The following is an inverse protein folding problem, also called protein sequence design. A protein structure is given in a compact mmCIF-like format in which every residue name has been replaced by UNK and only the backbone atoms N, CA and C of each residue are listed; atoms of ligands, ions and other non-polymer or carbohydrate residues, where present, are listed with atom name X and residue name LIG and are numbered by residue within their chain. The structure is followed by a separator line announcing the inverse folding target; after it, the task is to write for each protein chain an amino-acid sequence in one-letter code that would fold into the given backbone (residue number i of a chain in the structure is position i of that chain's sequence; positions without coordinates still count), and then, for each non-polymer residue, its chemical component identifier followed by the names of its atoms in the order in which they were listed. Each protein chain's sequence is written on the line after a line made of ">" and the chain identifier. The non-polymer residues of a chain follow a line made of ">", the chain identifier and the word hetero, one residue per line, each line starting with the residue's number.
data_IF_595628589720
#
_entry.id   IF_595628589720
#
_cell.length_a   1.000
_cell.length_b   1.000
_cell.length_c   1.000
_cell.angle_alpha   90.00
_cell.angle_beta   90.00
_cell.angle_gamma   90.00
#
_symmetry.space_group_name_H-M   'P 1'
#
loop_
_entity.id
_entity.type
_entity.pdbx_description
1 polymer ?
#
# COMPACT_ATOMS: atom_id res chain seq x y z
N UNK A 1 4.68 -11.61 -16.79
CA UNK A 1 3.62 -10.74 -15.38
C UNK A 1 2.43 -10.32 -15.62
N UNK A 2 1.82 -11.10 -15.19
CA UNK A 2 0.17 -10.87 -14.89
C UNK A 2 -0.27 -11.70 -13.83
N UNK A 3 0.35 -12.37 -13.20
CA UNK A 3 -0.74 -13.38 -12.17
C UNK A 3 -0.91 -12.60 -11.20
N UNK A 4 -2.13 -12.87 -9.97
CA UNK A 4 -2.34 -12.65 -9.18
C UNK A 4 -1.37 -12.48 -8.02
N UNK A 5 -0.40 -13.53 -8.07
CA UNK A 5 0.16 -14.03 -6.89
C UNK A 5 2.06 -13.20 -7.28
N UNK A 6 2.14 -12.93 -8.36
CA UNK A 6 3.32 -11.86 -9.15
C UNK A 6 2.95 -10.52 -8.46
N UNK A 7 1.31 -10.07 -9.44
CA UNK A 7 1.10 -8.69 -8.11
C UNK A 7 1.28 -8.84 -6.91
N UNK A 8 1.17 -9.65 -6.23
CA UNK A 8 0.82 -10.07 -4.65
C UNK A 8 2.31 -9.65 -4.06
N UNK A 9 3.11 -10.26 -4.82
CA UNK A 9 4.58 -10.33 -4.92
C UNK A 9 5.51 -8.62 -4.76
N UNK A 10 4.77 -8.24 -6.00
CA UNK A 10 5.76 -6.84 -6.18
C UNK A 10 5.34 -5.88 -4.98
N UNK A 11 3.86 -5.98 -4.80
CA UNK A 11 2.95 -5.32 -4.06
C UNK A 11 3.67 -5.03 -2.76
N UNK A 12 4.13 -6.90 -2.16
CA UNK A 12 4.68 -7.13 -0.94
C UNK A 12 6.29 -6.35 -0.56
N UNK A 13 6.79 -6.72 -2.00
CA UNK A 13 8.39 -5.91 -2.39
C UNK A 13 8.15 -4.35 -1.68
N UNK A 14 7.07 -3.78 -2.75
CA UNK A 14 6.64 -2.37 -2.24
C UNK A 14 6.33 -1.90 -1.06
N UNK A 15 6.06 -2.47 -0.15
CA UNK A 15 5.34 -2.15 0.55
C UNK A 15 5.90 -2.50 2.01
N UNK A 16 5.69 -4.08 2.77
CA UNK A 16 6.24 -4.62 3.71
C UNK A 16 7.98 -4.77 3.65
N UNK A 17 8.31 -5.55 2.82
CA UNK A 17 9.42 -5.90 2.64
C UNK A 17 10.21 -4.26 2.92
N UNK A 18 9.74 -3.54 1.77
CA UNK A 18 10.42 -1.37 1.95
C UNK A 18 10.86 -1.37 3.22
N UNK A 19 9.36 -1.42 4.16
CA UNK A 19 9.20 -0.81 5.41
C UNK A 19 9.98 -1.51 6.62
N UNK A 20 10.23 -3.25 6.13
CA UNK A 20 11.36 -3.80 7.05
C UNK A 20 12.36 -3.23 6.72
N UNK A 21 12.91 -3.35 5.29
CA UNK A 21 14.35 -2.86 5.26
C UNK A 21 14.81 -1.34 4.79
N UNK A 22 13.78 -0.38 5.56
CA UNK A 22 14.13 0.51 5.90
C UNK A 22 14.02 1.16 7.57
N UNK A 23 13.45 0.27 8.43
CA UNK A 23 13.75 -0.24 9.85
C UNK A 23 12.39 0.75 10.48
N UNK A 24 11.56 0.76 9.07
CA UNK A 24 10.00 1.10 9.81
C UNK A 24 9.26 0.99 10.84
N UNK A 25 9.14 0.75 11.68
CA UNK A 25 8.07 0.61 12.76
C UNK A 25 6.94 0.75 12.57
N UNK A 26 5.85 -0.37 13.38
CA UNK A 26 4.27 -0.30 13.06
C UNK A 26 3.64 0.12 11.63
N UNK A 27 4.63 -0.40 10.71
CA UNK A 27 4.29 -0.35 9.54
C UNK A 27 2.95 -1.33 8.93
N UNK A 28 2.17 -0.93 8.10
CA UNK A 28 1.05 -1.94 8.22
C UNK A 28 -0.61 -1.72 8.63
N UNK A 29 -1.69 -1.96 7.58
CA UNK A 29 -3.09 -1.93 8.47
C UNK A 29 -2.96 -2.85 9.14
N UNK A 30 -2.71 -2.38 10.87
CA UNK A 30 -3.23 -3.24 11.67
C UNK A 30 -3.63 -2.27 12.95
N UNK A 31 -4.35 -3.23 14.03
CA UNK A 31 -4.36 -2.36 15.83
C UNK A 31 -2.98 -2.02 16.23
N UNK A 32 -3.13 -0.55 16.59
CA UNK A 32 -1.48 -0.06 16.76
C UNK A 32 -0.35 0.38 15.78
N UNK A 33 -0.81 0.20 14.55
CA UNK A 33 -0.27 0.79 13.94
C UNK A 33 -0.44 2.41 13.62
N UNK A 34 0.75 2.77 12.59
CA UNK A 34 0.47 3.91 11.91
C UNK A 34 -0.22 4.32 11.29
N UNK A 35 -1.51 5.53 11.32
CA UNK A 35 -2.70 5.84 10.14
C UNK A 35 -1.64 6.46 8.85
N UNK A 36 -1.13 5.49 8.54
CA UNK A 36 -0.02 6.00 7.25
C UNK A 36 -0.79 5.08 5.92
N UNK A 37 -1.89 5.37 5.08
CA UNK A 37 -2.94 4.78 4.35
C UNK A 37 -2.70 5.66 2.97
N UNK A 38 -2.91 5.14 2.08
CA UNK A 38 -3.61 5.40 0.43
C UNK A 38 -4.37 4.56 0.21
N UNK A 39 -5.61 5.05 -0.68
CA UNK A 39 -6.60 4.73 -0.52
C UNK A 39 -6.69 4.62 -2.24
N UNK A 40 -6.73 3.72 -3.03
CA UNK A 40 -6.84 3.78 -4.83
C UNK A 40 -8.35 3.24 -5.07
N UNK A 41 -8.76 3.68 -6.39
CA UNK A 41 -9.72 3.59 -7.08
C UNK A 41 -9.87 1.97 -7.67
N UNK A 42 -9.65 1.24 -6.86
CA UNK A 42 -9.89 0.20 -7.21
C UNK A 42 -10.29 -1.35 -6.43
N UNK A 43 -11.04 -2.28 -6.67
CA UNK A 43 -11.44 -3.08 -5.72
C UNK A 43 -10.50 -4.39 -5.75
N UNK A 44 -9.61 -4.49 -7.16
CA UNK A 44 -8.53 -5.50 -7.22
C UNK A 44 -7.07 -4.96 -7.03
N UNK A 45 -6.41 -6.13 -5.79
CA UNK A 45 -4.80 -5.58 -5.52
C UNK A 45 -3.92 -5.44 -6.71
N UNK A 46 -3.98 -6.41 -8.03
CA UNK A 46 -3.60 -6.52 -8.97
C UNK A 46 -3.67 -4.70 -9.97
N UNK A 47 -4.90 -4.31 -10.25
CA UNK A 47 -4.92 -3.59 -10.82
C UNK A 47 -4.23 -2.39 -10.59
N UNK A 48 -3.84 -1.65 -9.46
CA UNK A 48 -2.86 -1.13 -8.49
C UNK A 48 -1.48 -1.06 -9.22
N UNK A 49 -1.06 -2.22 -10.06
CA UNK A 49 0.10 -2.28 -10.36
C UNK A 49 -0.02 -1.98 -12.30
N UNK A 50 -0.85 -2.23 -12.93
CA UNK A 50 -1.54 -2.19 -13.97
C UNK A 50 -1.96 -1.21 -14.71
N UNK A 51 -3.38 -1.05 -13.97
CA UNK A 51 -4.30 0.19 -14.18
C UNK A 51 -3.34 1.66 -14.16
N UNK A 52 -2.83 1.74 -12.91
CA UNK A 52 -2.40 2.60 -11.88
C UNK A 52 -3.35 3.80 -11.62
N UNK A 53 -4.51 3.06 -10.72
CA UNK A 53 -6.04 4.04 -10.67
C UNK A 53 -4.90 5.28 -10.10
N UNK A 54 -5.89 6.21 -10.12
CA UNK A 54 -5.61 7.54 -8.81
C UNK A 54 -6.04 7.28 -7.64
N UNK A 55 -5.10 7.55 -6.80
CA UNK A 55 -4.97 7.90 -5.55
C UNK A 55 -6.38 8.82 -4.87
N UNK A 56 -7.31 7.98 -4.20
CA UNK A 56 -8.77 8.52 -3.64
C UNK A 56 -8.32 9.58 -3.02
N UNK A 57 -7.59 9.27 -1.79
CA UNK A 57 -7.10 9.68 -1.09
C UNK A 57 -5.95 9.44 -0.19
N UNK A 58 -4.93 10.17 0.74
CA UNK A 58 -3.96 10.08 1.65
C UNK A 58 -3.80 10.53 3.01
N UNK A 59 -4.13 9.50 3.83
CA UNK A 59 -3.63 9.80 5.49
C UNK A 59 -2.28 9.31 5.96
N UNK A 60 -1.86 10.43 6.33
CA UNK A 60 -0.33 10.54 7.11
C UNK A 60 -0.33 10.63 8.21
N UNK A 61 -0.10 10.11 9.55
CA UNK A 61 -0.44 10.07 10.58
C UNK A 61 -1.65 10.35 11.16
N UNK A 62 -3.07 9.60 10.75
CA UNK A 62 -4.02 10.04 10.77
C UNK A 62 -5.02 11.27 10.09
N UNK A 63 -3.92 12.01 9.80
CA UNK A 63 -4.52 13.31 9.49
C UNK A 63 -4.32 13.34 7.66
N UNK A 64 -5.88 13.57 6.87
CA UNK A 64 -5.89 13.61 5.53
C UNK A 64 -4.80 14.39 5.02
N UNK A 65 -4.23 14.08 4.12
CA UNK A 65 -3.40 15.19 2.90
C UNK A 65 -3.94 15.49 2.05
N UNK A 66 -4.86 14.37 0.52
CA UNK A 66 -5.81 14.98 0.17
C UNK A 66 -6.50 13.93 0.05
#
# INVERSE_FOLDING_TARGET
>A
MGTAKEAKTILDMLTYRLAKSLGIPNYGIKKGGTADIAVFNTNKLRNVLLERPQVITLYKAGKQIY
#
